data_IF_757293857503
#
_entry.id   IF_757293857503
#
_cell.length_a   1.000
_cell.length_b   1.000
_cell.length_c   1.000
_cell.angle_alpha   90.00
_cell.angle_beta   90.00
_cell.angle_gamma   90.00
#
_symmetry.space_group_name_H-M   'P 1'
#
loop_
_entity.id
_entity.type
_entity.pdbx_description
1 polymer ?
#
# COMPACT_ATOMS: atom_id res chain seq x y z
N UNK A 1 11.20 21.89 29.63
CA UNK A 1 10.01 21.08 29.26
C UNK A 1 9.35 21.65 28.36
N UNK A 2 9.37 21.00 27.37
CA UNK A 2 7.72 20.82 26.09
C UNK A 2 7.15 19.70 25.94
N UNK A 3 5.64 20.16 26.92
CA UNK A 3 4.63 18.98 26.27
C UNK A 3 4.58 19.48 24.86
N UNK A 4 4.58 18.48 24.18
CA UNK A 4 3.83 18.04 22.98
C UNK A 4 2.61 17.70 23.40
N UNK A 5 1.66 17.82 23.68
CA UNK A 5 0.57 17.59 23.38
C UNK A 5 0.03 16.99 21.78
N UNK A 6 -0.03 15.56 21.88
CA UNK A 6 0.18 15.05 20.65
C UNK A 6 -1.80 15.14 20.75
N UNK A 7 -2.17 15.81 20.25
CA UNK A 7 -3.57 16.36 19.23
C UNK A 7 -3.89 13.97 19.09
N UNK A 8 -4.80 13.65 19.26
CA UNK A 8 -5.16 12.74 18.75
C UNK A 8 -5.34 12.73 17.68
N UNK A 9 -4.99 11.68 16.41
CA UNK A 9 -5.36 11.87 15.14
C UNK A 9 -6.83 11.70 15.13
N UNK A 10 -7.21 12.73 14.57
CA UNK A 10 -9.10 12.77 14.13
C UNK A 10 -8.77 11.98 12.74
N UNK A 11 -9.25 10.63 12.84
CA UNK A 11 -9.83 10.05 11.75
C UNK A 11 -10.76 10.51 10.30
N UNK A 12 -10.16 11.93 9.57
CA UNK A 12 -10.37 12.43 8.50
C UNK A 12 -11.13 11.17 7.19
N UNK A 13 -11.96 10.90 7.46
CA UNK A 13 -12.59 10.19 6.00
C UNK A 13 -12.09 10.54 5.13
N UNK A 14 -11.38 9.65 4.42
CA UNK A 14 -10.63 10.30 2.89
C UNK A 14 -11.70 9.98 1.74
N UNK A 15 -11.87 11.03 1.42
CA UNK A 15 -13.57 11.11 0.18
C UNK A 15 -13.22 11.39 -1.21
N UNK A 16 -11.92 11.98 -1.52
CA UNK A 16 -11.08 12.34 -2.98
C UNK A 16 -10.20 11.50 -2.99
N UNK A 17 -9.71 10.92 -4.44
CA UNK A 17 -8.59 10.82 -4.64
C UNK A 17 -7.12 11.26 -4.41
N UNK A 18 -7.34 12.96 -4.30
CA UNK A 18 -6.24 13.78 -4.03
C UNK A 18 -5.66 13.47 -2.80
N UNK A 19 -6.65 13.29 -1.72
CA UNK A 19 -6.65 13.11 -0.27
C UNK A 19 -5.93 11.70 0.33
N UNK A 20 -6.37 10.68 -0.87
CA UNK A 20 -5.77 9.00 -0.58
C UNK A 20 -3.98 9.42 -1.18
N UNK A 21 -4.05 10.16 -2.11
CA UNK A 21 -2.48 9.71 -2.78
C UNK A 21 -1.71 11.00 -1.94
N UNK A 22 -1.87 11.85 -1.30
CA UNK A 22 -1.22 12.87 -0.33
C UNK A 22 -1.47 12.50 0.81
N UNK A 23 -2.05 10.98 1.62
CA UNK A 23 -2.08 10.46 2.79
C UNK A 23 -0.97 9.50 2.38
N UNK A 24 -0.42 8.76 1.44
CA UNK A 24 -0.05 7.64 1.07
C UNK A 24 1.87 8.57 1.16
N UNK A 25 1.55 10.03 0.42
CA UNK A 25 2.67 10.52 0.39
C UNK A 25 3.20 10.71 1.22
N UNK A 26 2.44 11.53 2.28
CA UNK A 26 2.55 12.03 3.55
C UNK A 26 3.73 10.77 4.60
N UNK A 27 2.66 9.70 4.54
CA UNK A 27 3.23 8.14 4.91
C UNK A 27 4.13 7.81 4.95
N UNK A 28 4.63 8.13 3.41
CA UNK A 28 5.69 7.90 3.04
C UNK A 28 7.05 8.82 3.15
N UNK A 29 6.83 10.14 3.04
CA UNK A 29 7.75 11.00 3.91
C UNK A 29 7.81 11.39 5.12
N UNK A 30 7.26 10.43 6.43
CA UNK A 30 7.20 10.42 7.24
C UNK A 30 8.70 9.38 7.67
N UNK A 31 8.32 8.20 6.56
CA UNK A 31 9.06 7.71 6.99
C UNK A 31 10.69 7.56 6.75
N UNK A 32 10.80 8.41 5.63
CA UNK A 32 11.64 8.88 4.91
C UNK A 32 12.67 9.60 5.77
N UNK A 33 11.85 10.36 6.40
CA UNK A 33 12.33 11.43 7.46
C UNK A 33 12.61 10.70 9.00
N UNK A 34 12.71 9.79 9.22
CA UNK A 34 12.97 8.71 10.65
C UNK A 34 14.63 8.41 9.94
N UNK A 35 15.21 8.78 10.77
CA UNK A 35 16.80 8.35 10.64
C UNK A 35 16.87 6.93 11.01
N UNK A 36 16.23 6.24 11.17
CA UNK A 36 15.97 4.91 11.51
C UNK A 36 15.74 3.82 10.52
N UNK A 37 16.20 4.62 9.16
CA UNK A 37 16.43 3.50 8.07
C UNK A 37 17.62 3.11 7.57
N UNK A 38 18.40 3.79 8.76
CA UNK A 38 19.89 3.40 9.03
C UNK A 38 20.21 2.40 9.86
N UNK A 39 19.11 1.93 10.67
CA UNK A 39 19.27 1.24 12.17
C UNK A 39 19.06 -0.23 11.67
N UNK A 40 20.26 -0.99 12.02
CA UNK A 40 19.70 -2.66 11.40
C UNK A 40 18.70 -3.03 12.30
N UNK A 41 17.75 -2.35 12.79
CA UNK A 41 16.23 -3.17 13.35
C UNK A 41 15.25 -2.27 12.44
N UNK A 42 15.59 -1.28 11.66
CA UNK A 42 14.34 -0.66 11.57
C UNK A 42 13.33 -1.68 10.01
N UNK A 43 14.40 -2.64 9.67
CA UNK A 43 13.54 -3.52 8.98
C UNK A 43 12.50 -4.78 9.77
N UNK A 44 13.07 -4.51 11.32
CA UNK A 44 12.36 -5.54 11.82
C UNK A 44 10.85 -4.42 12.69
N UNK A 45 11.13 -3.24 12.84
CA UNK A 45 10.00 -2.65 13.14
C UNK A 45 8.27 -2.80 12.01
N UNK A 46 9.28 -2.30 10.67
CA UNK A 46 8.38 -2.67 10.18
C UNK A 46 7.66 -3.80 9.90
N UNK A 47 8.48 -4.72 9.72
CA UNK A 47 7.96 -6.04 9.14
C UNK A 47 7.12 -6.93 11.11
N UNK A 48 7.18 -5.98 11.93
CA UNK A 48 6.24 -6.53 13.23
C UNK A 48 5.04 -5.55 12.79
N UNK A 49 4.87 -4.68 12.77
CA UNK A 49 3.81 -3.39 12.83
C UNK A 49 2.87 -4.25 11.12
N UNK A 50 3.77 -4.34 10.47
CA UNK A 50 2.61 -5.06 9.02
C UNK A 50 2.29 -6.46 9.79
N UNK A 51 2.92 -7.09 10.05
CA UNK A 51 2.55 -8.34 10.77
C UNK A 51 1.03 -8.38 12.05
N UNK A 52 1.40 -7.29 12.27
CA UNK A 52 0.26 -6.86 13.55
C UNK A 52 -1.10 -6.48 12.49
N UNK A 53 -0.80 -5.44 11.61
CA UNK A 53 -2.15 -5.16 10.98
C UNK A 53 -2.39 -6.42 10.12
N UNK A 54 -1.84 -7.43 9.39
CA UNK A 54 -2.45 -8.77 8.95
C UNK A 54 -2.51 -9.55 9.86
N UNK A 55 -2.60 -9.31 10.67
CA UNK A 55 -3.28 -10.78 11.59
C UNK A 55 -4.70 -10.07 12.24
N UNK A 56 -5.20 -9.12 11.82
CA UNK A 56 -6.36 -8.84 12.12
C UNK A 56 -7.22 -9.38 10.79
N UNK A 57 -6.50 -9.54 9.62
CA UNK A 57 -7.78 -9.37 8.61
C UNK A 57 -6.85 -10.90 7.96
N UNK A 58 -8.33 -11.63 7.26
CA UNK A 58 -7.92 -12.88 6.12
C UNK A 58 -7.50 -12.29 5.08
N UNK A 59 -6.23 -13.11 4.81
CA UNK A 59 -5.16 -12.53 4.15
C UNK A 59 -5.46 -13.49 2.90
N UNK A 60 -5.62 -13.09 1.75
CA UNK A 60 -5.88 -14.08 0.46
C UNK A 60 -4.01 -14.80 0.40
N UNK A 61 -3.95 -15.76 -0.33
CA UNK A 61 -2.86 -16.10 -0.66
C UNK A 61 -1.96 -15.29 -1.95
N UNK A 62 -0.71 -15.13 -1.83
CA UNK A 62 0.25 -13.23 -2.16
C UNK A 62 1.23 -14.31 -2.86
N UNK A 63 1.84 -13.81 -3.89
CA UNK A 63 2.72 -13.67 -4.56
C UNK A 63 3.55 -13.09 -4.85
N UNK A 64 4.63 -12.74 -4.24
CA UNK A 64 5.70 -11.56 -4.27
C UNK A 64 6.74 -11.48 -5.22
N UNK A 65 6.47 -10.97 -6.38
CA UNK A 65 7.74 -11.12 -7.57
C UNK A 65 8.78 -9.26 -7.44
N UNK A 66 10.26 -10.06 -6.66
CA UNK A 66 11.31 -9.63 -6.79
C UNK A 66 12.15 -9.29 -8.15
N UNK A 67 13.19 -8.67 -7.80
CA UNK A 67 14.16 -8.83 -9.01
C UNK A 67 14.42 -7.03 -9.68
N UNK A 68 15.73 -7.06 -10.24
CA UNK A 68 16.48 -5.42 -10.82
C UNK A 68 15.02 -5.07 -11.59
N UNK A 69 14.80 -5.49 -12.56
CA UNK A 69 13.85 -5.48 -14.02
C UNK A 69 12.90 -6.47 -14.20
N UNK A 70 11.99 -5.76 -14.94
CA UNK A 70 11.11 -6.92 -15.55
C UNK A 70 9.96 -7.54 -14.13
N UNK A 71 10.00 -6.80 -12.92
CA UNK A 71 8.86 -7.37 -12.18
C UNK A 71 7.36 -7.52 -12.10
N UNK A 72 7.47 -5.99 -13.08
CA UNK A 72 5.90 -5.34 -13.49
C UNK A 72 5.21 -6.19 -14.46
N UNK A 73 6.02 -6.61 -15.27
CA UNK A 73 5.55 -7.48 -16.79
C UNK A 73 5.60 -9.36 -16.24
N UNK A 74 6.57 -9.49 -14.92
CA UNK A 74 6.09 -11.09 -14.42
C UNK A 74 5.11 -10.41 -14.02
N UNK A 75 4.57 -10.05 -12.72
CA UNK A 75 3.21 -9.63 -12.10
C UNK A 75 2.14 -9.73 -12.93
N UNK A 76 2.39 -9.15 -13.94
CA UNK A 76 1.18 -8.96 -15.02
C UNK A 76 0.84 -10.57 -15.77
N UNK A 77 1.78 -11.04 -15.94
CA UNK A 77 1.86 -12.33 -16.58
C UNK A 77 1.31 -13.65 -15.27
N UNK A 78 1.37 -13.36 -14.58
CA UNK A 78 1.10 -14.20 -13.46
C UNK A 78 -0.18 -13.86 -13.32
N UNK A 79 -0.68 -12.86 -12.76
CA UNK A 79 -1.67 -11.94 -12.68
C UNK A 79 -3.08 -12.94 -13.84
N UNK A 80 -2.34 -12.16 -15.10
CA UNK A 80 -3.63 -12.99 -16.21
C UNK A 80 -3.43 -14.22 -16.40
N UNK A 81 -2.72 -15.18 -15.96
CA UNK A 81 -2.83 -16.76 -15.83
C UNK A 81 -3.91 -16.97 -14.97
N UNK A 82 -3.50 -16.30 -13.41
CA UNK A 82 -4.12 -17.02 -12.67
C UNK A 82 -5.82 -16.45 -12.50
N UNK A 83 -6.21 -15.21 -13.53
CA UNK A 83 -7.55 -14.81 -13.53
C UNK A 83 -8.27 -15.63 -14.17
N UNK A 84 -7.88 -16.81 -14.89
CA UNK A 84 -8.30 -17.65 -15.64
C UNK A 84 -9.22 -18.62 -14.93
N UNK A 85 -9.10 -18.51 -13.84
CA UNK A 85 -10.09 -19.64 -12.44
C UNK A 85 -9.93 -18.83 -11.06
N UNK A 86 -9.72 -17.84 -10.90
CA UNK A 86 -9.53 -17.11 -9.54
C UNK A 86 -9.56 -15.48 -9.56
N UNK A 87 -10.53 -14.88 -8.51
CA UNK A 87 -10.47 -13.40 -8.37
C UNK A 87 -8.96 -12.72 -8.09
N UNK A 88 -8.07 -12.14 -8.63
CA UNK A 88 -7.05 -11.56 -8.64
C UNK A 88 -6.71 -10.35 -8.23
N UNK A 89 -6.30 -9.62 -7.03
CA UNK A 89 -6.05 -8.69 -6.68
C UNK A 89 -4.58 -8.21 -7.23
N UNK A 90 -3.61 -7.48 -7.97
CA UNK A 90 -2.62 -7.00 -8.31
C UNK A 90 -2.25 -5.80 -7.96
N UNK A 91 -1.05 -5.54 -7.29
CA UNK A 91 -0.47 -4.41 -7.19
C UNK A 91 0.83 -4.44 -7.89
N UNK A 92 1.22 -2.96 -8.08
CA UNK A 92 2.28 -2.90 -9.05
C UNK A 92 2.72 -1.04 -9.13
N UNK A 93 4.41 -0.98 -9.17
CA UNK A 93 4.47 0.07 -9.25
C UNK A 93 5.25 -0.03 -10.42
N UNK A 94 5.95 1.27 -11.04
CA UNK A 94 5.19 2.53 -10.27
C UNK A 94 4.37 3.08 -11.83
N UNK A 95 2.98 3.84 -11.00
CA UNK A 95 2.11 4.26 -12.20
C UNK A 95 2.82 5.45 -13.17
N UNK A 96 1.49 5.47 -14.09
CA UNK A 96 2.01 6.31 -15.52
C UNK A 96 1.16 7.44 -15.35
N UNK A 97 0.17 7.60 -14.96
CA UNK A 97 -0.67 8.58 -15.45
C UNK A 97 -1.78 8.58 -13.82
N UNK A 98 -2.14 7.76 -13.39
CA UNK A 98 -3.18 7.52 -12.55
C UNK A 98 -2.29 6.49 -11.17
N UNK A 99 -2.53 7.23 -9.91
CA UNK A 99 -2.03 6.29 -9.08
C UNK A 99 -2.79 5.33 -8.85
N UNK A 100 -4.03 4.78 -8.91
CA UNK A 100 -4.72 3.88 -8.96
C UNK A 100 -4.35 2.90 -9.93
N UNK A 101 -3.42 2.99 -10.99
CA UNK A 101 -3.13 2.29 -11.86
C UNK A 101 -2.17 0.95 -10.92
N UNK A 102 -1.43 1.49 -9.94
CA UNK A 102 -1.29 0.00 -9.17
C UNK A 102 -1.59 -0.57 -8.01
N UNK A 103 -3.37 -0.78 -8.18
CA UNK A 103 -4.28 -0.97 -7.85
C UNK A 103 -5.47 -1.85 -8.41
N UNK A 104 -5.16 -3.17 -9.18
CA UNK A 104 -6.46 -3.71 -10.11
C UNK A 104 -6.71 -4.65 -8.81
N UNK A 105 -8.07 -5.06 -9.65
CA UNK A 105 -8.55 -6.68 -9.19
C UNK A 105 -9.11 -7.22 -10.69
N UNK A 106 -8.63 -7.95 -11.17
CA UNK A 106 -8.96 -8.84 -12.43
C UNK A 106 -8.59 -8.01 -13.41
N UNK A 107 -7.44 -7.61 -13.73
CA UNK A 107 -6.83 -6.41 -14.62
C UNK A 107 -7.40 -4.90 -15.12
N UNK A 108 -8.87 -4.80 -13.91
CA UNK A 108 -9.17 -3.19 -13.84
C UNK A 108 -8.98 -2.69 -12.70
N UNK A 109 -8.46 -1.38 -13.33
CA UNK A 109 -8.42 -0.21 -12.06
C UNK A 109 -9.26 -0.14 -11.33
N UNK A 110 -8.80 -0.53 -9.99
CA UNK A 110 -9.84 0.18 -8.67
C UNK A 110 -10.86 1.78 -8.94
N UNK A 111 -11.96 1.50 -8.41
CA UNK A 111 -12.80 3.01 -8.30
C UNK A 111 -12.22 3.98 -7.33
N UNK A 112 -12.41 4.87 -7.50
CA UNK A 112 -11.97 6.24 -6.64
C UNK A 112 -12.68 5.80 -5.38
N UNK A 113 -14.01 5.36 -5.48
CA UNK A 113 -14.57 4.85 -4.19
C UNK A 113 -13.94 3.76 -3.10
N UNK A 114 -13.53 3.16 -3.84
CA UNK A 114 -13.00 1.85 -3.52
C UNK A 114 -11.18 2.30 -2.73
N UNK A 115 -10.78 3.01 -3.75
CA UNK A 115 -9.57 4.11 -3.00
C UNK A 115 -9.80 4.19 -2.17
N UNK A 116 -10.42 5.82 -1.72
CA UNK A 116 -10.85 6.14 -0.90
C UNK A 116 -10.85 5.29 0.45
N UNK A 117 -11.76 4.40 0.21
CA UNK A 117 -12.14 3.26 1.53
C UNK A 117 -11.28 2.88 1.97
N UNK A 118 -9.96 2.23 1.45
CA UNK A 118 -8.99 1.71 1.99
C UNK A 118 -8.01 2.10 2.06
N UNK A 119 -7.94 3.38 1.96
CA UNK A 119 -6.85 4.71 2.58
C UNK A 119 -7.15 5.07 3.91
N UNK A 120 -9.34 4.71 4.12
CA UNK A 120 -9.49 5.38 5.17
C UNK A 120 -9.46 4.34 5.95
N UNK A 121 -9.42 2.79 5.41
CA UNK A 121 -9.31 1.71 6.87
C UNK A 121 -7.80 1.40 7.04
N UNK A 122 -7.01 2.18 6.50
CA UNK A 122 -5.88 1.46 6.76
C UNK A 122 -5.35 2.90 8.04
#
# INVERSE_FOLDING_TARGET
MNNVSGTPLEFHKITTQKEAEDFVYASYLRAATHQDYAAKDAGKRHSELTRSLLRQKSIAPCVVVTGSKGKGSVANMISRILQTNLSVGLMTSPHITDFRERFRVNDTMISESDFCRLMTEI
#
